data_IF_678859944344
#
_entry.id   IF_678859944344
#
_cell.length_a   1.000
_cell.length_b   1.000
_cell.length_c   1.000
_cell.angle_alpha   90.00
_cell.angle_beta   90.00
_cell.angle_gamma   90.00
#
_symmetry.space_group_name_H-M   'P 1'
#
loop_
_entity.id
_entity.type
_entity.pdbx_description
1 polymer ?
#
# COMPACT_ATOMS: atom_id res chain seq x y z
N UNK A 1 78.48 21.17 -16.81
CA UNK A 1 78.08 20.20 -17.84
C UNK A 1 77.90 18.95 -16.44
N UNK A 2 76.56 18.79 -16.28
CA UNK A 2 75.45 18.09 -16.88
C UNK A 2 75.48 16.59 -15.46
N UNK A 3 74.43 16.48 -14.91
CA UNK A 3 73.63 15.44 -15.02
C UNK A 3 73.64 14.23 -14.05
N UNK A 4 72.83 13.97 -13.60
CA UNK A 4 71.44 13.59 -13.40
C UNK A 4 70.91 13.38 -12.23
N UNK A 5 70.00 14.08 -11.10
CA UNK A 5 69.52 13.39 -10.56
C UNK A 5 68.40 12.54 -10.47
N UNK A 6 67.96 11.18 -10.12
CA UNK A 6 67.16 10.29 -10.10
C UNK A 6 66.23 10.46 -9.06
N UNK A 7 64.92 10.84 -9.40
CA UNK A 7 63.80 11.07 -9.04
C UNK A 7 62.89 9.67 -8.59
N UNK A 8 63.37 9.13 -7.50
CA UNK A 8 62.49 7.53 -7.02
C UNK A 8 61.28 8.30 -6.56
N UNK A 9 60.15 8.70 -7.54
CA UNK A 9 58.85 8.85 -7.03
C UNK A 9 57.72 7.49 -6.85
N UNK A 10 58.25 7.43 -5.19
CA UNK A 10 57.48 6.66 -4.42
C UNK A 10 55.69 6.89 -4.12
N UNK A 11 55.37 5.88 -4.81
CA UNK A 11 53.80 6.19 -4.99
C UNK A 11 53.30 5.04 -4.21
N UNK A 12 52.90 5.85 -2.45
CA UNK A 12 51.93 5.88 -1.92
C UNK A 12 50.41 4.94 -2.12
N UNK A 13 50.53 3.84 -2.52
CA UNK A 13 49.16 2.84 -2.35
C UNK A 13 48.27 3.23 -1.27
N UNK A 14 48.03 3.97 -0.67
CA UNK A 14 47.01 4.16 0.44
C UNK A 14 45.80 3.12 0.31
N UNK A 15 46.03 2.05 0.56
CA UNK A 15 44.83 1.08 0.89
C UNK A 15 43.92 2.08 1.94
N UNK A 16 42.80 2.67 1.06
CA UNK A 16 41.58 2.30 1.74
C UNK A 16 40.88 1.42 2.50
N UNK A 17 41.11 1.59 4.17
CA UNK A 17 40.19 0.42 4.79
C UNK A 17 38.76 0.54 4.20
N UNK A 18 38.57 -0.83 3.83
CA UNK A 18 36.91 -0.68 3.17
C UNK A 18 36.49 -0.33 4.93
N UNK A 19 35.33 0.42 4.16
CA UNK A 19 34.13 0.70 5.74
C UNK A 19 33.69 -0.22 6.11
N UNK A 20 33.63 -0.73 7.35
CA UNK A 20 33.03 -1.93 8.15
C UNK A 20 31.69 -2.01 7.69
N UNK A 21 31.25 -3.64 7.00
CA UNK A 21 30.16 -3.85 6.78
C UNK A 21 28.62 -3.32 7.69
N UNK A 22 27.44 -3.12 7.15
CA UNK A 22 26.45 -2.60 8.26
C UNK A 22 25.84 -3.59 8.94
N UNK A 23 25.73 -3.33 10.11
CA UNK A 23 25.04 -4.83 10.75
C UNK A 23 23.67 -4.69 10.34
N UNK A 24 22.67 -5.64 10.48
CA UNK A 24 21.25 -6.25 10.21
C UNK A 24 20.51 -5.19 10.98
N UNK A 25 20.79 -4.63 11.94
CA UNK A 25 19.85 -3.75 12.86
C UNK A 25 20.35 -2.42 12.15
N UNK A 26 21.57 -2.25 12.40
CA UNK A 26 21.52 -0.86 11.30
C UNK A 26 21.06 -0.28 9.95
N UNK A 27 20.93 -1.53 9.42
CA UNK A 27 19.99 -1.73 8.06
C UNK A 27 18.73 -1.45 8.37
N UNK A 28 17.98 -2.15 8.98
CA UNK A 28 16.58 -1.91 9.98
C UNK A 28 16.48 -0.63 9.98
N UNK A 29 17.18 0.29 10.97
CA UNK A 29 17.25 1.54 11.77
C UNK A 29 16.89 2.49 10.66
N UNK A 30 17.70 2.67 9.77
CA UNK A 30 18.04 3.17 8.39
C UNK A 30 17.26 2.81 7.74
N UNK A 31 16.12 1.73 7.52
CA UNK A 31 15.08 1.60 6.35
C UNK A 31 15.58 0.66 5.34
N UNK A 32 17.21 0.64 5.72
CA UNK A 32 17.09 0.25 4.22
C UNK A 32 17.04 -1.53 3.96
N UNK A 33 16.42 -1.98 3.40
CA UNK A 33 15.61 -3.28 4.20
C UNK A 33 15.56 -4.07 2.92
N UNK A 34 16.08 -4.11 1.45
CA UNK A 34 16.81 -4.30 0.48
C UNK A 34 18.08 -4.95 0.72
N UNK A 35 19.24 -4.30 1.56
CA UNK A 35 20.85 -4.70 2.27
C UNK A 35 19.49 -5.50 3.37
N UNK A 36 18.89 -5.18 3.93
CA UNK A 36 18.96 -6.11 5.23
C UNK A 36 18.66 -7.27 5.15
N UNK A 37 17.57 -7.51 3.66
CA UNK A 37 17.09 -8.97 3.57
C UNK A 37 17.94 -9.57 2.58
N UNK A 38 19.18 -8.74 1.67
CA UNK A 38 20.46 -9.87 1.52
C UNK A 38 21.68 -10.29 2.64
N UNK A 39 21.49 -9.16 3.80
CA UNK A 39 22.52 -9.57 5.01
C UNK A 39 21.42 -10.91 5.82
N UNK A 40 20.41 -10.91 6.12
CA UNK A 40 19.62 -11.76 6.60
C UNK A 40 19.76 -13.35 6.29
N UNK A 41 19.47 -13.39 4.92
CA UNK A 41 19.67 -14.55 3.81
C UNK A 41 21.16 -15.28 4.06
N UNK A 42 22.23 -14.34 4.73
CA UNK A 42 23.26 -14.73 4.99
C UNK A 42 23.68 -15.37 6.47
N UNK A 43 22.15 -15.22 7.11
CA UNK A 43 21.68 -15.42 8.58
C UNK A 43 21.15 -16.23 8.83
N UNK A 44 21.05 -17.35 8.37
CA UNK A 44 19.73 -18.29 8.47
C UNK A 44 19.23 -18.31 9.92
N UNK A 45 20.13 -18.37 10.69
CA UNK A 45 19.96 -18.45 12.24
C UNK A 45 19.13 -17.34 12.88
N UNK A 46 19.25 -16.18 12.46
CA UNK A 46 18.61 -14.91 12.65
C UNK A 46 16.81 -15.12 12.06
N UNK A 47 16.07 -14.36 13.37
CA UNK A 47 14.89 -14.64 13.40
C UNK A 47 13.93 -14.07 11.74
N UNK A 48 14.46 -12.98 11.09
CA UNK A 48 14.18 -12.63 10.07
C UNK A 48 14.65 -13.54 8.82
N UNK A 49 16.16 -14.11 8.71
CA UNK A 49 16.75 -15.23 8.05
C UNK A 49 15.47 -16.24 8.14
N UNK A 50 14.74 -16.93 8.77
CA UNK A 50 14.06 -18.12 9.31
C UNK A 50 12.84 -17.48 8.34
N UNK A 51 12.51 -16.63 8.96
CA UNK A 51 11.07 -15.71 7.82
C UNK A 51 11.05 -15.94 6.72
N UNK A 52 12.22 -15.20 6.08
CA UNK A 52 12.70 -14.98 5.06
C UNK A 52 12.45 -16.45 3.83
N UNK A 53 13.38 -17.37 4.38
CA UNK A 53 13.27 -19.09 4.14
C UNK A 53 12.03 -19.60 3.77
N UNK A 54 11.31 -19.57 5.13
CA UNK A 54 9.78 -19.90 4.94
C UNK A 54 9.07 -19.37 3.50
N UNK A 55 8.97 -18.19 4.33
CA UNK A 55 8.40 -17.83 3.13
C UNK A 55 8.63 -17.91 1.41
N UNK A 56 9.94 -18.27 0.76
CA UNK A 56 10.31 -18.27 0.11
C UNK A 56 9.98 -19.91 -0.59
N UNK A 57 10.04 -21.05 0.79
CA UNK A 57 9.42 -22.08 1.07
C UNK A 57 8.06 -22.57 0.32
N UNK A 58 7.38 -21.90 1.07
CA UNK A 58 5.60 -21.61 0.64
C UNK A 58 6.02 -20.59 -0.46
N UNK A 59 6.32 -20.48 -1.48
CA UNK A 59 6.21 -19.34 -2.32
C UNK A 59 4.92 -18.41 -1.99
N UNK A 60 4.51 -17.70 -1.32
CA UNK A 60 4.11 -16.88 -0.60
C UNK A 60 3.93 -15.37 -1.30
N UNK A 61 5.18 -15.22 -2.21
CA UNK A 61 5.32 -13.86 -3.44
C UNK A 61 4.36 -14.12 -4.83
N UNK A 62 3.77 -15.66 -4.70
CA UNK A 62 2.74 -15.88 -5.81
C UNK A 62 1.16 -15.88 -5.06
N UNK A 63 1.41 -16.23 -4.13
CA UNK A 63 -0.31 -16.10 -3.36
C UNK A 63 -1.17 -14.80 -3.99
N UNK A 64 -2.54 -15.39 -4.54
CA UNK A 64 -3.63 -13.77 -4.63
C UNK A 64 -3.62 -13.63 -4.13
N UNK A 65 -3.42 -13.19 -2.73
CA UNK A 65 -3.96 -12.43 -1.62
C UNK A 65 -2.77 -11.58 -1.66
N UNK A 66 -2.16 -12.21 -1.69
CA UNK A 66 -0.44 -11.15 -1.70
C UNK A 66 -0.28 -10.11 -2.78
N UNK A 67 -0.40 -10.86 -4.22
CA UNK A 67 -0.57 -10.14 -5.28
C UNK A 67 -1.85 -9.08 -5.25
N UNK A 68 -2.82 -9.31 -4.73
CA UNK A 68 -4.27 -8.39 -4.96
C UNK A 68 -3.41 -7.49 -3.35
N UNK A 69 -2.90 -7.57 -2.63
CA UNK A 69 -2.23 -6.40 -1.46
C UNK A 69 -1.73 -5.01 -1.73
N UNK A 70 -1.09 -5.97 -3.41
CA UNK A 70 0.08 -5.55 -4.30
C UNK A 70 -0.42 -4.79 -5.52
N UNK A 71 -1.83 -4.81 -5.60
CA UNK A 71 -2.53 -4.54 -6.61
C UNK A 71 -1.41 -5.10 -8.50
N UNK A 72 -0.92 -6.13 -7.76
CA UNK A 72 0.14 -6.66 -9.20
C UNK A 72 -0.73 -7.21 -10.27
N UNK A 73 -0.88 -6.86 -11.62
CA UNK A 73 -0.92 -7.88 -12.59
C UNK A 73 0.33 -8.12 -13.52
N UNK A 74 -0.49 -8.57 -14.23
CA UNK A 74 0.66 -9.38 -15.40
C UNK A 74 0.87 -8.56 -16.54
N UNK A 75 1.90 -7.54 -16.65
CA UNK A 75 1.66 -7.10 -18.49
C UNK A 75 1.82 -7.98 -19.14
N UNK A 76 1.33 -7.45 -20.68
CA UNK A 76 1.25 -8.35 -21.67
C UNK A 76 2.75 -9.35 -21.99
N UNK A 77 3.61 -8.58 -21.32
CA UNK A 77 5.06 -9.82 -21.44
C UNK A 77 5.39 -11.04 -20.54
N UNK A 78 4.32 -10.87 -19.73
CA UNK A 78 4.18 -11.73 -18.55
C UNK A 78 4.68 -11.11 -17.08
N UNK A 79 5.46 -10.12 -16.99
CA UNK A 79 6.21 -9.75 -16.12
C UNK A 79 5.45 -8.99 -15.45
N UNK A 80 5.37 -8.99 -13.98
CA UNK A 80 4.99 -8.75 -12.73
C UNK A 80 4.94 -7.33 -13.17
N UNK A 81 3.51 -6.18 -12.49
CA UNK A 81 3.71 -4.93 -12.27
C UNK A 81 2.26 -4.56 -11.17
N UNK A 82 2.59 -3.60 -10.30
CA UNK A 82 2.13 -2.70 -9.50
C UNK A 82 1.55 -2.09 -9.76
N UNK A 83 -0.12 -2.01 -10.21
CA UNK A 83 -0.75 -0.24 -10.15
C UNK A 83 -0.07 0.60 -9.66
N UNK A 84 0.21 0.24 -7.86
CA UNK A 84 0.37 1.64 -6.95
C UNK A 84 1.74 2.33 -7.14
N UNK A 85 1.75 4.00 -7.58
CA UNK A 85 2.84 4.44 -8.48
C UNK A 85 3.27 5.06 -6.92
N UNK A 86 2.90 5.57 -6.04
CA UNK A 86 3.46 5.86 -4.91
C UNK A 86 4.07 5.24 -3.86
N UNK A 87 5.57 6.00 -4.04
CA UNK A 87 6.80 4.67 -4.09
C UNK A 87 6.84 4.35 -2.22
N UNK A 88 6.32 5.21 -1.72
CA UNK A 88 6.07 4.81 -0.57
C UNK A 88 5.00 3.85 0.18
N UNK A 89 4.50 3.26 -0.38
CA UNK A 89 3.55 2.27 -0.54
C UNK A 89 4.74 0.70 -0.75
N UNK A 90 5.92 1.05 -1.14
CA UNK A 90 6.72 -0.32 -1.05
C UNK A 90 7.79 0.11 -0.33
N UNK A 91 7.96 -1.43 0.39
CA UNK A 91 8.83 -1.21 1.09
C UNK A 91 10.91 -1.65 0.55
N UNK A 92 10.73 -2.08 -0.50
CA UNK A 92 11.43 -2.47 -1.77
C UNK A 92 11.72 -1.47 -2.52
N UNK A 93 12.83 -0.78 -3.07
CA UNK A 93 12.91 0.28 -4.34
C UNK A 93 12.82 -0.84 -5.14
N UNK A 94 12.77 -2.42 -5.82
CA UNK A 94 12.07 -3.07 -6.60
C UNK A 94 10.32 -3.37 -7.15
N UNK A 95 10.14 -3.47 -5.69
CA UNK A 95 8.64 -3.73 -4.82
C UNK A 95 7.77 -3.76 -5.85
N UNK A 96 7.82 -2.50 -7.27
CA UNK A 96 6.69 -2.39 -7.93
C UNK A 96 6.71 -2.92 -9.13
N UNK A 97 7.71 -3.53 -9.18
CA UNK A 97 8.10 -4.74 -10.17
C UNK A 97 8.80 -6.00 -9.54
N UNK A 98 9.04 -6.30 -8.50
CA UNK A 98 9.29 -7.72 -7.98
C UNK A 98 8.62 -7.78 -7.11
N UNK A 99 7.47 -8.40 -6.99
CA UNK A 99 6.67 -8.83 -5.45
C UNK A 99 7.28 -10.08 -4.49
N UNK A 100 8.10 -10.43 -4.96
CA UNK A 100 8.89 -11.29 -4.50
C UNK A 100 9.80 -10.60 -3.56
N UNK A 101 10.50 -9.76 -4.01
CA UNK A 101 11.61 -8.84 -3.22
C UNK A 101 10.99 -7.82 -1.98
N UNK A 102 9.37 -7.51 -2.47
CA UNK A 102 8.74 -6.75 -1.61
C UNK A 102 8.00 -7.15 -0.58
N UNK A 103 8.38 -8.93 -1.08
CA UNK A 103 7.30 -9.78 0.27
C UNK A 103 8.83 -9.74 1.02
N UNK A 104 9.84 -9.94 0.76
CA UNK A 104 10.96 -10.09 1.89
C UNK A 104 11.53 -8.96 2.67
N UNK A 105 11.23 -7.81 1.64
CA UNK A 105 11.62 -6.28 2.43
C UNK A 105 10.43 -5.92 3.56
N UNK A 106 8.97 -5.61 2.85
CA UNK A 106 7.87 -6.02 4.03
C UNK A 106 8.44 -7.12 5.21
N UNK A 107 8.39 -8.20 5.20
CA UNK A 107 9.34 -8.51 6.19
C UNK A 107 10.24 -8.12 6.80
N UNK A 108 11.42 -7.84 6.20
CA UNK A 108 12.42 -7.32 7.17
C UNK A 108 11.85 -5.74 8.01
N UNK A 109 11.39 -4.99 7.19
CA UNK A 109 10.12 -3.36 7.57
C UNK A 109 9.64 -3.87 8.99
N UNK A 110 8.87 -5.08 9.31
CA UNK A 110 7.95 -5.34 10.48
C UNK A 110 9.27 -5.43 11.75
N UNK A 111 10.95 -5.63 12.03
CA UNK A 111 11.66 -5.41 12.55
C UNK A 111 11.96 -3.83 13.01
N UNK A 112 11.42 -3.17 11.83
CA UNK A 112 11.76 -1.50 12.11
C UNK A 112 10.72 -1.12 12.78
N UNK A 113 11.04 0.12 13.89
CA UNK A 113 10.42 0.91 14.24
C UNK A 113 10.60 2.36 13.45
N UNK A 114 10.93 2.38 12.30
CA UNK A 114 11.25 3.69 11.99
C UNK A 114 9.99 4.26 11.19
N UNK A 115 9.59 5.45 11.66
CA UNK A 115 8.57 5.74 10.99
C UNK A 115 8.39 5.81 9.21
N UNK A 116 7.16 5.20 8.50
CA UNK A 116 7.24 5.49 7.07
C UNK A 116 5.97 5.96 6.46
N UNK A 117 6.50 7.11 5.36
CA UNK A 117 5.68 7.95 4.85
C UNK A 117 4.42 7.43 4.18
N UNK A 118 3.63 8.30 4.50
CA UNK A 118 3.42 9.37 4.92
C UNK A 118 3.14 10.18 6.49
N UNK A 119 2.55 8.92 6.90
CA UNK A 119 2.16 8.72 8.05
C UNK A 119 3.85 8.22 8.99
N UNK A 120 3.23 8.94 10.64
CA UNK A 120 4.65 8.99 11.54
C UNK A 120 4.39 6.91 11.96
N UNK A 121 3.74 6.30 11.31
CA UNK A 121 3.68 4.90 12.09
C UNK A 121 4.91 4.21 11.52
N UNK A 122 4.78 3.52 12.67
CA UNK A 122 5.91 1.96 12.35
C UNK A 122 5.53 0.75 10.72
N UNK A 123 6.02 0.55 10.38
CA UNK A 123 5.88 -0.39 9.68
C UNK A 123 4.77 -1.84 9.70
N UNK A 124 4.54 -2.25 10.72
CA UNK A 124 3.94 -2.78 11.17
C UNK A 124 2.05 -2.29 11.02
N UNK A 125 2.27 -0.91 11.56
CA UNK A 125 0.75 -0.25 12.01
C UNK A 125 0.65 0.59 10.10
N UNK A 126 1.67 0.92 9.42
CA UNK A 126 1.80 1.31 8.16
C UNK A 126 0.81 0.53 7.14
N UNK A 127 1.38 -1.00 7.12
CA UNK A 127 1.26 -1.70 6.34
C UNK A 127 0.47 -3.03 7.49
N UNK A 128 -1.06 -2.74 7.88
CA UNK A 128 -1.91 -3.46 9.04
C UNK A 128 -2.05 -4.94 8.11
N UNK A 129 -2.79 -4.94 6.78
CA UNK A 129 -3.58 -5.87 6.52
C UNK A 129 -1.87 -6.88 5.79
N UNK A 130 -1.11 -6.62 5.06
CA UNK A 130 0.72 -7.15 5.17
C UNK A 130 0.85 -7.74 6.40
N UNK A 131 0.96 -6.95 8.13
CA UNK A 131 1.04 -7.54 8.61
C UNK A 131 0.33 -8.33 9.26
N UNK A 132 -0.29 -8.49 9.51
CA UNK A 132 -1.89 -9.45 9.32
C UNK A 132 -1.48 -10.60 8.75
N UNK A 133 -1.99 -10.39 7.16
CA UNK A 133 -1.72 -11.28 6.48
C UNK A 133 -0.51 -12.57 6.46
N UNK A 134 0.68 -12.10 6.71
CA UNK A 134 2.26 -12.56 6.72
C UNK A 134 2.17 -13.17 7.99
N UNK A 135 1.83 -12.71 9.43
CA UNK A 135 2.08 -13.40 10.89
C UNK A 135 1.17 -14.30 10.43
N UNK A 136 0.22 -14.60 10.24
CA UNK A 136 -1.24 -15.96 9.82
C UNK A 136 -0.24 -17.17 9.03
N UNK A 137 0.13 -16.22 7.61
CA UNK A 137 0.62 -17.82 6.44
C UNK A 137 2.25 -17.83 7.33
N UNK A 138 2.92 -17.13 8.30
CA UNK A 138 4.46 -17.77 8.42
C UNK A 138 4.60 -17.92 10.53
N UNK A 139 3.28 -17.72 10.66
CA UNK A 139 3.28 -17.87 12.31
C UNK A 139 3.85 -17.12 12.99
N UNK A 140 3.88 -15.92 13.19
CA UNK A 140 5.26 -14.96 13.83
C UNK A 140 5.31 -15.75 15.06
N UNK A 141 6.19 -15.53 16.21
CA UNK A 141 6.93 -16.04 17.44
C UNK A 141 6.66 -14.41 17.96
N UNK A 142 5.33 -14.26 18.72
CA UNK A 142 5.58 -12.93 19.29
C UNK A 142 6.90 -12.27 20.41
N UNK A 143 7.67 -13.62 20.72
CA UNK A 143 8.53 -12.68 21.27
C UNK A 143 9.50 -12.55 20.24
N UNK A 144 10.15 -13.08 19.78
CA UNK A 144 11.14 -12.81 18.16
C UNK A 144 10.89 -11.86 17.25
N UNK A 145 9.52 -11.40 17.80
CA UNK A 145 8.75 -10.28 16.26
C UNK A 145 7.77 -9.91 17.25
N UNK A 146 7.94 -8.98 18.54
CA UNK A 146 6.62 -8.46 18.74
C UNK A 146 6.00 -7.68 18.36
N UNK A 147 4.56 -7.91 18.46
CA UNK A 147 3.64 -6.93 17.90
C UNK A 147 3.99 -4.96 18.47
N UNK A 148 3.93 -4.45 17.21
CA UNK A 148 4.01 -3.06 17.83
C UNK A 148 2.62 -2.30 17.90
N UNK A 149 2.33 -1.29 19.12
CA UNK A 149 1.27 -0.59 19.38
C UNK A 149 1.23 0.15 18.24
N UNK A 150 -0.27 0.15 17.85
CA UNK A 150 -1.09 1.05 16.65
C UNK A 150 -1.77 1.57 16.89
N UNK A 151 -1.76 2.68 17.95
CA UNK A 151 -2.76 3.47 18.89
C UNK A 151 -3.69 4.40 17.64
N UNK A 152 -3.38 4.65 16.61
CA UNK A 152 -3.60 5.76 15.44
C UNK A 152 -5.02 4.32 14.88
N UNK A 153 -3.93 3.64 14.44
CA UNK A 153 -4.79 2.20 13.75
C UNK A 153 -6.31 1.81 14.51
N UNK A 154 -5.92 1.68 15.84
CA UNK A 154 -6.76 1.07 16.88
C UNK A 154 -7.52 2.06 16.87
N UNK A 155 -7.59 2.94 16.91
CA UNK A 155 -8.92 4.51 17.32
C UNK A 155 -9.80 4.35 16.27
N UNK A 156 -8.83 4.30 14.88
CA UNK A 156 -9.71 4.22 13.73
C UNK A 156 -10.61 2.81 13.32
N UNK A 157 -9.69 2.13 13.39
CA UNK A 157 -10.73 0.89 13.77
C UNK A 157 -11.72 0.31 14.86
N UNK A 158 -11.47 1.02 15.99
CA UNK A 158 -12.92 0.94 16.60
C UNK A 158 -13.76 1.90 16.68
N UNK A 159 -13.38 3.13 15.85
CA UNK A 159 -14.40 4.14 15.71
C UNK A 159 -15.54 3.60 14.32
N UNK A 160 -14.94 2.78 13.43
CA UNK A 160 -15.26 2.09 12.33
C UNK A 160 -15.86 0.71 12.94
N UNK A 161 -15.47 0.23 13.74
CA UNK A 161 -16.40 -1.07 14.32
C UNK A 161 -16.65 -2.05 12.79
N UNK A 162 -15.67 -2.30 11.90
CA UNK A 162 -16.38 -2.68 10.88
C UNK A 162 -17.01 -4.57 10.28
N UNK A 163 -18.35 -4.55 10.35
CA UNK A 163 -18.62 -5.74 10.49
C UNK A 163 -19.70 -6.25 9.25
N UNK A 164 -19.62 -5.41 8.24
CA UNK A 164 -20.18 -5.80 6.88
C UNK A 164 -19.04 -4.77 5.77
N UNK A 165 -19.45 -4.97 4.74
CA UNK A 165 -18.96 -4.29 3.45
C UNK A 165 -20.57 -3.92 2.08
N UNK A 166 -20.72 -2.80 1.86
CA UNK A 166 -21.87 -2.53 0.78
C UNK A 166 -21.54 -1.91 -0.09
N UNK A 167 -21.69 -2.52 -0.96
CA UNK A 167 -21.47 -1.83 -2.21
C UNK A 167 -22.15 -0.82 -2.62
N UNK A 168 -21.78 0.34 -3.16
CA UNK A 168 -22.66 1.84 -3.33
C UNK A 168 -22.25 1.73 -4.47
N UNK A 169 -23.32 2.34 -5.61
CA UNK A 169 -23.44 3.02 -6.92
C UNK A 169 -24.19 3.70 -6.83
N UNK A 170 -24.01 5.38 -6.77
CA UNK A 170 -24.65 6.21 -7.59
C UNK A 170 -24.70 6.62 -8.83
N UNK A 171 -26.21 6.67 -9.36
CA UNK A 171 -26.37 6.62 -10.81
C UNK A 171 -25.97 7.82 -11.78
N UNK A 172 -25.77 7.46 -13.07
CA UNK A 172 -25.01 8.46 -13.86
C UNK A 172 -25.50 9.60 -13.54
N UNK A 173 -24.63 10.95 -13.74
CA UNK A 173 -24.65 12.30 -13.92
C UNK A 173 -24.44 12.90 -15.09
N UNK A 174 -25.07 13.05 -15.90
CA UNK A 174 -24.46 13.53 -17.40
C UNK A 174 -23.96 15.01 -17.33
N UNK A 175 -24.24 15.72 -16.50
CA UNK A 175 -24.26 16.95 -16.38
C UNK A 175 -22.69 17.12 -15.73
N UNK A 176 -22.03 16.23 -15.65
CA UNK A 176 -20.46 16.26 -15.01
C UNK A 176 -19.40 15.28 -15.81
N UNK A 177 -18.71 15.87 -16.51
CA UNK A 177 -17.52 14.58 -17.14
C UNK A 177 -17.19 13.60 -16.04
N UNK A 178 -17.05 13.83 -14.56
CA UNK A 178 -16.14 13.39 -13.95
C UNK A 178 -17.06 12.38 -13.38
N UNK A 179 -18.80 12.52 -13.55
CA UNK A 179 -19.44 11.54 -12.82
C UNK A 179 -20.29 11.02 -14.03
N UNK A 180 -20.54 11.34 -15.41
CA UNK A 180 -20.93 10.57 -16.31
C UNK A 180 -21.24 9.09 -16.40
N UNK A 181 -20.35 8.44 -15.83
CA UNK A 181 -20.28 6.56 -16.10
C UNK A 181 -21.07 6.11 -14.35
N UNK A 182 -21.13 7.33 -14.04
CA UNK A 182 -21.65 6.70 -12.36
C UNK A 182 -20.56 7.03 -11.38
N UNK A 183 -20.46 6.11 -10.20
CA UNK A 183 -19.17 6.01 -9.45
C UNK A 183 -19.49 5.12 -8.63
N UNK A 184 -18.32 3.78 -8.17
CA UNK A 184 -18.45 2.82 -6.93
C UNK A 184 -17.83 3.23 -5.42
N UNK A 185 -18.44 3.12 -4.99
CA UNK A 185 -18.26 3.79 -3.53
C UNK A 185 -18.31 2.29 -2.78
N UNK A 186 -17.53 2.04 -1.79
CA UNK A 186 -17.06 0.52 -0.99
C UNK A 186 -17.52 1.28 0.50
N UNK A 187 -18.50 1.15 1.14
CA UNK A 187 -18.87 1.43 2.91
C UNK A 187 -18.55 -0.06 3.53
N UNK A 188 -18.08 0.31 4.94
CA UNK A 188 -17.64 -0.43 6.12
C UNK A 188 -19.06 -0.26 6.82
N UNK A 189 -19.89 -0.98 6.79
CA UNK A 189 -21.20 -1.18 8.11
C UNK A 189 -20.76 -1.41 9.29
N UNK A 190 -20.91 -0.22 10.19
CA UNK A 190 -20.31 -0.68 11.39
C UNK A 190 -21.69 -1.85 12.75
N UNK A 191 -20.63 -1.86 13.34
CA UNK A 191 -21.49 -2.64 14.00
C UNK A 191 -22.66 -1.97 14.90
N UNK A 192 -24.17 -2.33 14.77
CA UNK A 192 -25.27 -1.97 15.62
C UNK A 192 -25.58 -0.23 14.60
N UNK A 193 -24.88 0.13 13.91
CA UNK A 193 -25.44 1.08 12.94
C UNK A 193 -26.37 0.82 11.84
N UNK A 194 -27.75 0.83 12.35
CA UNK A 194 -29.02 0.55 11.82
C UNK A 194 -29.50 1.70 10.94
N UNK A 195 -30.41 1.41 10.50
CA UNK A 195 -30.99 2.80 9.79
C UNK A 195 -30.63 4.30 9.52
N UNK A 196 -30.65 5.32 9.90
CA UNK A 196 -29.99 6.44 9.61
C UNK A 196 -28.63 6.21 10.24
N UNK A 197 -28.42 5.74 11.78
CA UNK A 197 -26.83 5.64 12.40
C UNK A 197 -25.87 4.98 11.02
N UNK A 198 -26.27 4.39 9.63
CA UNK A 198 -25.52 4.42 8.64
C UNK A 198 -25.02 5.21 7.89
N UNK A 199 -24.91 6.60 7.96
CA UNK A 199 -24.66 7.80 8.05
C UNK A 199 -23.13 7.90 8.21
N UNK A 200 -22.95 7.71 9.82
CA UNK A 200 -22.00 7.62 10.39
C UNK A 200 -20.47 6.43 9.70
N UNK A 201 -20.78 5.34 9.04
CA UNK A 201 -20.17 4.43 8.77
C UNK A 201 -18.74 5.14 8.04
N UNK A 202 -17.94 4.40 7.14
CA UNK A 202 -16.77 4.72 6.31
C UNK A 202 -17.16 4.38 5.50
N UNK A 203 -16.83 5.53 4.57
CA UNK A 203 -16.71 4.94 2.95
C UNK A 203 -15.49 5.14 2.25
N UNK A 204 -15.02 4.32 1.73
CA UNK A 204 -13.90 4.22 0.96
C UNK A 204 -14.28 4.26 -0.61
N UNK A 205 -13.69 5.21 -1.23
CA UNK A 205 -13.40 5.85 -2.79
C UNK A 205 -12.47 6.52 -3.14
N UNK A 206 -12.16 6.09 -4.60
CA UNK A 206 -11.14 6.06 -5.44
C UNK A 206 -11.59 7.02 -6.47
N UNK A 207 -10.91 8.35 -6.60
CA UNK A 207 -11.04 9.53 -7.12
C UNK A 207 -9.96 9.92 -7.55
N UNK A 208 -10.10 10.81 -8.88
CA UNK A 208 -9.01 11.52 -9.58
C UNK A 208 -8.96 13.09 -8.78
N UNK A 209 -7.95 13.05 -8.48
CA UNK A 209 -7.34 14.33 -8.22
C UNK A 209 -6.90 15.45 -9.07
N UNK A 210 -8.13 16.26 -9.37
CA UNK A 210 -8.48 16.95 -10.83
C UNK A 210 -7.27 18.43 -10.83
N UNK A 211 -6.75 18.68 -9.70
CA UNK A 211 -6.32 20.41 -9.17
C UNK A 211 -6.80 21.04 -9.92
N UNK A 212 -8.14 21.06 -10.07
CA UNK A 212 -8.39 22.19 -10.65
C UNK A 212 -8.75 22.29 -12.15
N UNK A 213 -8.33 21.13 -13.20
CA UNK A 213 -8.36 21.25 -14.55
C UNK A 213 -10.10 20.74 -14.94
N UNK A 214 -10.28 21.38 -16.11
CA UNK A 214 -11.51 22.02 -16.97
C UNK A 214 -11.32 21.42 -17.92
N UNK A 215 -12.76 21.04 -18.82
CA UNK A 215 -12.93 21.28 -20.18
C UNK A 215 -11.92 20.03 -21.44
N UNK A 216 -10.58 20.81 -22.36
CA UNK A 216 -10.30 19.84 -23.27
C UNK A 216 -9.24 19.63 -22.70
N UNK A 217 -8.34 20.21 -21.70
CA UNK A 217 -7.39 19.96 -20.45
C UNK A 217 -7.60 18.61 -19.75
N UNK A 218 -8.84 18.72 -19.22
CA UNK A 218 -9.49 17.43 -17.66
C UNK A 218 -9.41 16.21 -18.98
N UNK A 219 -10.30 16.21 -20.26
CA UNK A 219 -10.38 15.01 -20.85
C UNK A 219 -8.82 14.44 -21.77
N UNK A 220 -8.38 15.31 -21.64
CA UNK A 220 -6.69 14.87 -22.44
C UNK A 220 -6.21 14.33 -21.55
N UNK A 221 -5.82 15.19 -20.04
CA UNK A 221 -5.03 14.33 -18.58
C UNK A 221 -6.14 12.56 -18.56
N UNK A 222 -7.28 12.48 -18.39
CA UNK A 222 -7.84 11.56 -17.80
C UNK A 222 -7.96 10.63 -19.00
N UNK A 223 -7.94 11.03 -20.54
CA UNK A 223 -7.59 9.77 -21.56
C UNK A 223 -5.94 9.27 -21.33
N UNK A 224 -4.91 10.20 -20.77
CA UNK A 224 -3.66 9.80 -20.64
C UNK A 224 -3.06 9.48 -19.48
N UNK A 225 -4.24 9.54 -18.10
CA UNK A 225 -3.48 8.88 -17.08
C UNK A 225 -2.94 10.42 -16.11
N UNK A 226 -2.75 11.37 -16.83
CA UNK A 226 -2.20 12.61 -16.10
C UNK A 226 -3.04 13.20 -14.84
N UNK A 227 -3.87 12.24 -13.87
CA UNK A 227 -4.09 12.83 -12.46
C UNK A 227 -3.85 11.47 -11.63
N UNK A 228 -3.48 11.82 -10.33
CA UNK A 228 -3.30 11.17 -9.57
C UNK A 228 -4.39 10.50 -8.67
N UNK A 229 -4.90 9.33 -8.87
CA UNK A 229 -6.11 8.54 -8.37
C UNK A 229 -5.54 8.84 -6.82
N UNK A 230 -6.78 8.56 -5.50
CA UNK A 230 -6.29 8.25 -4.43
C UNK A 230 -7.35 7.55 -3.70
N UNK A 231 -7.11 6.66 -3.02
CA UNK A 231 -8.20 6.17 -1.68
C UNK A 231 -8.53 7.09 -1.00
N UNK A 232 -9.72 7.69 -0.49
CA UNK A 232 -10.27 8.19 0.78
C UNK A 232 -11.00 7.60 1.42
N UNK A 233 -10.80 8.05 2.89
CA UNK A 233 -11.39 7.16 3.45
C UNK A 233 -12.35 8.42 4.01
N UNK A 234 -13.78 8.37 3.77
CA UNK A 234 -14.48 9.50 4.75
C UNK A 234 -15.77 8.75 5.10
N UNK A 235 -16.55 9.74 6.05
CA UNK A 235 -17.83 9.02 6.24
C UNK A 235 -19.03 9.46 5.25
N UNK A 236 -20.22 8.11 5.41
CA UNK A 236 -20.85 8.16 4.51
C UNK A 236 -21.56 9.32 4.04
N UNK A 237 -22.01 9.98 5.26
CA UNK A 237 -23.39 11.13 4.96
C UNK A 237 -22.36 12.57 4.35
N UNK A 238 -21.35 12.27 3.89
CA UNK A 238 -20.28 13.29 3.43
C UNK A 238 -21.22 13.30 1.73
N UNK A 239 -20.92 11.72 1.24
CA UNK A 239 -21.25 11.62 -0.16
C UNK A 239 -22.35 11.57 -0.01
N UNK A 240 -23.29 11.14 0.64
CA UNK A 240 -24.74 10.80 0.83
C UNK A 240 -25.06 12.84 0.22
N UNK A 241 -24.78 13.50 0.97
CA UNK A 241 -24.74 14.82 0.50
C UNK A 241 -24.39 15.20 -0.58
N UNK A 242 -23.43 15.06 -1.39
CA UNK A 242 -23.01 15.45 -2.40
C UNK A 242 -23.88 14.59 -3.24
N UNK A 243 -23.79 13.08 -3.77
CA UNK A 243 -24.36 12.60 -4.85
C UNK A 243 -26.13 12.51 -4.33
N UNK A 244 -26.93 12.67 -3.31
CA UNK A 244 -28.42 12.21 -3.13
C UNK A 244 -28.80 13.78 -2.87
N UNK A 245 -28.28 14.48 -2.50
CA UNK A 245 -29.06 16.24 -2.04
C UNK A 245 -28.12 17.19 -3.04
N UNK A 246 -27.01 17.24 -3.67
CA UNK A 246 -26.16 18.18 -4.19
C UNK A 246 -26.71 17.57 -5.50
N UNK A 247 -26.46 16.77 -6.20
CA UNK A 247 -26.08 16.03 -7.22
C UNK A 247 -27.90 15.34 -7.89
N UNK A 248 -28.91 15.36 -6.98
CA UNK A 248 -30.18 14.69 -6.91
C UNK A 248 -29.81 13.13 -7.96
N UNK A 249 -29.13 12.32 -7.40
CA UNK A 249 -28.74 11.00 -8.03
C UNK A 249 -29.30 10.05 -6.88
N UNK A 250 -29.65 8.78 -7.31
CA UNK A 250 -30.17 7.50 -6.72
C UNK A 250 -29.06 6.68 -6.44
N UNK A 251 -29.41 6.30 -5.36
CA UNK A 251 -28.08 5.45 -4.60
C UNK A 251 -28.37 4.17 -4.95
N UNK A 252 -28.05 2.74 -5.04
CA UNK A 252 -27.96 1.82 -5.37
C UNK A 252 -27.54 1.19 -4.49
N UNK A 253 -27.39 0.28 -3.36
CA UNK A 253 -26.71 -0.13 -2.11
C UNK A 253 -26.96 -1.94 -2.59
N UNK A 254 -25.83 -2.94 -2.31
CA UNK A 254 -25.57 -4.29 -2.48
C UNK A 254 -24.80 -4.45 -1.66
N UNK A 255 -25.35 -5.18 -0.05
CA UNK A 255 -24.62 -5.79 0.85
C UNK A 255 -23.79 -7.10 0.37
N UNK A 256 -22.51 -7.08 0.81
CA UNK A 256 -21.89 -8.56 0.66
C UNK A 256 -21.93 -9.16 1.74
N UNK A 257 -21.96 -10.68 1.22
CA UNK A 257 -22.08 -11.83 2.23
C UNK A 257 -20.31 -12.17 1.91
N UNK A 258 -19.25 -11.36 3.45
CA UNK A 258 -18.56 -11.63 3.63
C UNK A 258 -18.08 -12.48 4.64
N UNK A 259 -17.12 -13.53 4.76
CA UNK A 259 -16.88 -13.95 6.42
C UNK A 259 -15.58 -12.07 7.05
N UNK A 260 -16.09 -12.43 8.67
CA UNK A 260 -15.31 -11.36 9.56
C UNK A 260 -14.12 -11.30 8.95
N UNK A 261 -13.14 -12.61 8.86
CA UNK A 261 -11.71 -11.77 8.39
C UNK A 261 -11.50 -11.24 7.33
N UNK A 262 -12.54 -11.76 6.65
CA UNK A 262 -12.35 -10.67 4.73
C UNK A 262 -12.97 -9.47 5.22
N UNK A 263 -13.85 -8.96 6.09
CA UNK A 263 -13.65 -7.65 6.16
C UNK A 263 -13.18 -6.90 6.83
N UNK A 264 -12.57 -7.38 7.63
CA UNK A 264 -11.16 -6.95 8.35
C UNK A 264 -10.11 -6.88 7.22
N UNK A 265 -9.61 -7.53 6.87
CA UNK A 265 -8.60 -7.62 6.05
C UNK A 265 -8.60 -6.94 4.77
N UNK A 266 -9.95 -6.77 4.47
CA UNK A 266 -10.45 -5.12 3.17
C UNK A 266 -10.20 -4.08 3.86
N UNK A 267 -10.72 -3.84 5.10
CA UNK A 267 -10.53 -2.73 6.15
C UNK A 267 -9.21 -2.04 6.50
N UNK A 268 -8.19 -3.28 6.70
CA UNK A 268 -6.64 -2.96 6.99
C UNK A 268 -6.19 -2.94 5.66
N UNK A 269 -6.71 -3.13 4.47
CA UNK A 269 -5.98 -2.62 3.10
C UNK A 269 -6.38 -1.47 2.84
N UNK A 270 -7.66 -1.18 2.85
CA UNK A 270 -8.29 0.11 2.72
C UNK A 270 -7.19 1.33 3.15
N UNK A 271 -6.98 0.93 4.77
CA UNK A 271 -5.87 1.73 5.52
C UNK A 271 -4.47 1.79 4.85
N UNK A 272 -4.00 0.78 4.10
CA UNK A 272 -2.47 0.83 3.24
C UNK A 272 -2.84 1.95 2.29
N UNK A 273 -4.05 2.14 1.63
CA UNK A 273 -3.72 2.65 0.61
C UNK A 273 -4.18 4.33 0.74
N UNK A 274 -5.06 4.29 1.75
CA UNK A 274 -5.10 6.04 2.13
C UNK A 274 -4.06 6.78 2.05
N UNK A 275 -3.07 6.39 2.03
CA UNK A 275 -1.54 7.22 2.03
C UNK A 275 -0.34 7.06 0.52
N UNK A 276 -1.29 6.46 -0.20
CA UNK A 276 -0.39 6.48 -1.96
C UNK A 276 -1.55 6.51 -2.81
N UNK A 277 -0.55 6.75 -4.50
CA UNK A 277 -1.75 7.26 -5.22
C UNK A 277 -1.20 6.17 -6.43
N UNK A 278 -2.06 6.24 -7.03
CA UNK A 278 -2.25 5.30 -8.80
C UNK A 278 -2.12 6.47 -9.74
N UNK A 279 -1.79 5.84 -11.04
CA UNK A 279 -2.21 6.87 -12.33
C UNK A 279 -3.67 6.81 -12.45
N UNK A 280 -4.28 7.55 -12.82
CA UNK A 280 -5.87 7.37 -12.70
C UNK A 280 -5.99 7.39 -14.34
N UNK A 281 -6.58 7.16 -15.09
CA UNK A 281 -6.82 5.81 -16.27
C UNK A 281 -8.54 6.17 -16.12
N UNK A 282 -9.07 6.78 -17.28
CA UNK A 282 -10.48 7.04 -17.74
C UNK A 282 -11.47 5.62 -17.77
N UNK A 283 -10.83 4.60 -18.52
CA UNK A 283 -11.04 3.90 -19.07
C UNK A 283 -10.40 2.30 -18.35
N UNK A 284 -9.52 2.27 -17.92
CA UNK A 284 -8.70 1.25 -17.43
C UNK A 284 -8.64 1.00 -15.65
N UNK A 285 -8.23 1.96 -14.97
CA UNK A 285 -7.78 2.34 -13.86
C UNK A 285 -8.57 3.15 -12.98
N UNK A 286 -9.75 3.51 -12.94
CA UNK A 286 -10.96 4.19 -12.68
C UNK A 286 -11.57 3.65 -11.21
N UNK A 287 -12.24 4.11 -10.45
CA UNK A 287 -13.01 3.78 -9.19
C UNK A 287 -13.36 2.14 -9.41
N UNK A 288 -13.98 2.19 -10.22
CA UNK A 288 -14.49 0.67 -10.16
C UNK A 288 -14.13 -0.40 -10.31
N UNK A 289 -12.69 0.11 -11.30
CA UNK A 289 -11.89 -1.18 -11.46
C UNK A 289 -10.90 -1.25 -10.08
N UNK A 290 -10.00 -0.43 -9.53
CA UNK A 290 -9.44 0.15 -8.73
C UNK A 290 -10.16 -0.75 -6.61
N UNK A 291 -11.52 -0.66 -6.52
CA UNK A 291 -12.66 -0.53 -5.63
C UNK A 291 -12.50 -1.91 -5.55
N UNK A 292 -13.18 -3.09 -6.57
CA UNK A 292 -12.98 -4.06 -6.78
C UNK A 292 -11.66 -5.31 -6.84
N UNK A 293 -10.63 -4.29 -6.69
CA UNK A 293 -9.08 -5.12 -6.35
C UNK A 293 -8.81 -4.81 -4.72
N UNK A 294 -9.84 -4.26 -4.71
CA UNK A 294 -9.57 -3.98 -2.76
C UNK A 294 -9.54 -5.48 -1.87
#
# INVERSE_FOLDING_TARGET
MHFLATLLLLTATQLAAAAPTPTLAALLARGDYDAAVARARRMPDSYLGELIARAESLHLHRDPEWRALLHDHRTWLGRPVSEVDGRNFFTSRRGKYDPHQELLCTLASFFSRRPVPPTRQSPQCRFRARYTWLRERLRFDPERLPEQACDTFQAFHDAADPVGITVVFPSSHPNSPSSMFGHLLVRFDGRGHAGAARMLDYTVNYAAEAGGAAGATYAVKGLTGGFPGRFRIIPYHMKLREYAQMENRDLWEYRLRLPQPVVERVFEHAWELAGTYFDYYFFTENCAYHLLSL
#
